data_IF_365913424848
#
_entry.id   IF_365913424848
#
_cell.length_a   1.000
_cell.length_b   1.000
_cell.length_c   1.000
_cell.angle_alpha   90.00
_cell.angle_beta   90.00
_cell.angle_gamma   90.00
#
_symmetry.space_group_name_H-M   'P 1'
#
loop_
_entity.id
_entity.type
_entity.pdbx_description
1 polymer ?
#
# COMPACT_ATOMS: atom_id res chain seq x y z
N UNK A 1 83.85 -34.99 24.15
CA UNK A 1 82.64 -36.43 23.84
C UNK A 1 82.34 -36.45 24.87
N UNK A 2 80.79 -35.56 24.88
CA UNK A 2 79.63 -35.62 25.41
C UNK A 2 78.55 -35.22 25.03
N UNK A 3 77.18 -36.90 24.85
CA UNK A 3 76.36 -37.34 24.17
C UNK A 3 75.35 -36.55 24.61
N UNK A 4 74.75 -35.53 24.42
CA UNK A 4 73.24 -34.97 24.70
C UNK A 4 71.72 -35.41 24.28
N UNK A 5 71.66 -36.23 25.36
CA UNK A 5 70.28 -37.11 25.57
C UNK A 5 69.43 -35.83 25.17
N UNK A 6 68.17 -35.69 23.80
CA UNK A 6 67.00 -34.67 23.94
C UNK A 6 65.62 -35.62 24.53
N UNK A 7 65.04 -35.36 25.34
CA UNK A 7 63.82 -35.74 25.87
C UNK A 7 62.47 -35.29 25.03
N UNK A 8 62.14 -36.59 24.67
CA UNK A 8 61.01 -36.88 23.99
C UNK A 8 59.71 -35.98 24.77
N UNK A 9 59.26 -34.75 24.23
CA UNK A 9 58.14 -34.11 25.05
C UNK A 9 57.18 -33.95 23.87
N UNK A 10 56.74 -34.86 23.43
CA UNK A 10 55.76 -35.03 22.07
C UNK A 10 54.38 -36.00 22.30
N UNK A 11 54.37 -36.95 23.05
CA UNK A 11 53.28 -37.93 23.20
C UNK A 11 52.04 -37.39 24.51
N UNK A 12 52.31 -36.55 24.98
CA UNK A 12 51.50 -35.66 26.22
C UNK A 12 50.57 -34.71 25.70
N UNK A 13 50.80 -33.91 24.23
CA UNK A 13 50.01 -33.24 24.04
C UNK A 13 48.62 -33.38 23.02
N UNK A 14 48.90 -34.52 22.74
CA UNK A 14 48.00 -35.28 21.50
C UNK A 14 46.64 -35.95 22.37
N UNK A 15 46.91 -36.53 23.70
CA UNK A 15 45.69 -36.60 24.19
C UNK A 15 44.64 -36.18 25.08
N UNK A 16 45.04 -34.29 25.20
CA UNK A 16 44.27 -33.65 26.00
C UNK A 16 43.63 -32.77 25.00
N UNK A 17 43.59 -32.69 23.22
CA UNK A 17 42.54 -32.42 22.88
C UNK A 17 41.54 -33.14 21.86
N UNK A 18 41.23 -34.32 22.86
CA UNK A 18 40.12 -35.12 22.14
C UNK A 18 38.94 -35.43 22.99
N UNK A 19 38.90 -34.37 24.04
CA UNK A 19 37.64 -34.88 24.92
C UNK A 19 37.17 -33.35 25.49
N UNK A 20 36.32 -32.81 24.69
CA UNK A 20 35.36 -32.04 25.07
C UNK A 20 34.36 -31.46 23.74
N UNK A 21 34.40 -32.77 22.90
CA UNK A 21 33.45 -32.15 21.53
C UNK A 21 31.71 -32.92 22.64
N UNK A 22 31.08 -32.17 23.41
CA UNK A 22 29.93 -32.42 23.93
C UNK A 22 28.97 -32.79 22.79
N UNK A 23 29.00 -33.82 21.87
CA UNK A 23 28.14 -34.15 20.57
C UNK A 23 26.70 -33.89 21.73
N UNK A 24 25.80 -32.95 21.03
CA UNK A 24 24.72 -33.17 21.48
C UNK A 24 24.08 -33.91 20.71
N UNK A 25 23.48 -35.52 21.25
CA UNK A 25 22.81 -36.38 20.90
C UNK A 25 21.91 -35.81 19.68
N UNK A 26 22.47 -36.04 18.57
CA UNK A 26 21.75 -35.73 17.33
C UNK A 26 20.44 -36.59 17.52
N UNK A 27 18.92 -36.23 17.50
CA UNK A 27 18.02 -37.36 17.53
C UNK A 27 17.84 -38.00 17.04
N UNK A 28 17.80 -39.23 16.68
CA UNK A 28 18.28 -40.18 15.48
C UNK A 28 16.93 -40.13 14.85
N UNK A 29 17.02 -39.32 13.86
CA UNK A 29 15.64 -39.40 13.26
C UNK A 29 15.79 -40.83 12.05
N UNK A 30 16.41 -41.95 12.34
CA UNK A 30 16.20 -43.14 11.58
C UNK A 30 17.13 -42.77 10.17
N UNK A 31 17.46 -44.18 9.99
CA UNK A 31 18.58 -44.36 8.78
C UNK A 31 17.90 -43.32 7.81
N UNK A 32 19.05 -42.88 6.71
CA UNK A 32 18.42 -42.07 5.72
C UNK A 32 18.18 -43.29 4.32
N UNK A 33 16.65 -42.72 4.22
CA UNK A 33 16.33 -43.83 2.68
C UNK A 33 17.30 -44.45 1.67
N UNK A 34 17.21 -45.12 1.19
CA UNK A 34 18.30 -45.15 -0.24
C UNK A 34 18.19 -44.25 -1.45
N UNK A 35 19.11 -44.24 -1.98
CA UNK A 35 18.72 -42.72 -2.96
C UNK A 35 17.80 -43.40 -3.94
N UNK A 36 17.23 -42.36 -4.96
CA UNK A 36 16.46 -42.73 -5.57
C UNK A 36 16.84 -43.93 -7.08
N UNK A 37 16.20 -44.72 -6.93
CA UNK A 37 16.71 -45.63 -8.29
C UNK A 37 16.17 -44.80 -9.57
N UNK A 38 16.97 -44.59 -10.12
CA UNK A 38 16.99 -44.03 -11.65
C UNK A 38 16.97 -45.32 -12.78
N UNK A 39 17.42 -46.40 -12.38
CA UNK A 39 17.48 -47.42 -13.38
C UNK A 39 16.24 -47.92 -13.70
N UNK A 40 15.01 -47.47 -13.18
CA UNK A 40 13.19 -47.75 -13.67
C UNK A 40 12.64 -46.18 -14.26
N UNK A 41 13.12 -46.70 -15.52
CA UNK A 41 12.33 -45.02 -15.91
C UNK A 41 10.51 -44.82 -15.94
N UNK A 42 9.85 -45.74 -15.67
CA UNK A 42 8.37 -45.60 -15.46
C UNK A 42 8.59 -44.71 -13.63
N UNK A 43 9.41 -45.64 -12.91
CA UNK A 43 9.61 -44.91 -11.76
C UNK A 43 9.52 -43.72 -11.51
N UNK A 44 11.40 -43.62 -12.13
CA UNK A 44 11.92 -42.03 -12.41
C UNK A 44 10.77 -41.31 -12.75
N UNK A 45 10.08 -41.40 -13.42
CA UNK A 45 9.04 -40.40 -14.51
C UNK A 45 7.67 -40.38 -14.05
N UNK A 46 7.37 -41.54 -13.24
CA UNK A 46 6.30 -40.97 -12.20
C UNK A 46 6.76 -39.96 -11.06
N UNK A 47 8.00 -40.43 -10.12
CA UNK A 47 7.87 -39.85 -9.26
C UNK A 47 8.40 -38.32 -9.38
N UNK A 48 8.95 -37.94 -10.53
CA UNK A 48 9.64 -36.13 -11.02
C UNK A 48 8.07 -36.08 -11.15
N UNK A 49 7.11 -36.58 -11.89
CA UNK A 49 5.80 -35.98 -12.39
C UNK A 49 4.61 -35.50 -11.13
N UNK A 50 4.85 -36.69 -10.14
CA UNK A 50 4.08 -36.53 -8.93
C UNK A 50 4.86 -35.26 -8.24
N UNK A 51 6.30 -35.10 -7.91
CA UNK A 51 6.96 -34.08 -7.58
C UNK A 51 6.40 -32.62 -8.35
N UNK A 52 6.10 -32.67 -9.65
CA UNK A 52 6.11 -31.51 -10.32
C UNK A 52 4.24 -30.90 -10.13
N UNK A 53 3.53 -31.97 -9.68
CA UNK A 53 1.88 -31.81 -9.63
C UNK A 53 2.30 -31.37 -8.30
N UNK A 54 2.74 -31.73 -7.09
CA UNK A 54 2.69 -31.24 -5.58
C UNK A 54 3.16 -29.68 -5.85
N UNK A 55 4.10 -29.55 -6.31
CA UNK A 55 5.29 -28.14 -6.35
C UNK A 55 3.81 -27.62 -7.27
N UNK A 56 3.28 -27.85 -8.30
CA UNK A 56 2.10 -27.10 -8.62
C UNK A 56 1.13 -27.01 -8.07
N UNK A 57 0.32 -27.79 -7.47
CA UNK A 57 -0.50 -27.43 -6.13
C UNK A 57 -0.36 -26.71 -5.15
N UNK A 58 0.94 -26.76 -5.36
CA UNK A 58 1.13 -25.62 -3.88
C UNK A 58 1.22 -24.18 -4.37
N UNK A 59 2.24 -24.06 -5.85
CA UNK A 59 2.06 -22.73 -6.17
C UNK A 59 0.83 -22.31 -6.34
N UNK A 60 -0.06 -22.87 -6.94
CA UNK A 60 -1.80 -22.74 -7.12
C UNK A 60 -2.14 -22.10 -5.67
N UNK A 61 -1.78 -22.91 -4.78
CA UNK A 61 -2.40 -22.88 -3.58
C UNK A 61 -2.10 -21.41 -3.20
N UNK A 62 -0.49 -21.11 -3.12
CA UNK A 62 -0.62 -19.57 -2.55
C UNK A 62 -1.06 -18.93 -3.90
N UNK A 63 -1.05 -18.98 -4.98
CA UNK A 63 -1.33 -17.38 -5.95
C UNK A 63 -3.02 -17.56 -5.34
N UNK A 64 -3.59 -18.46 -4.91
CA UNK A 64 -4.95 -18.55 -4.64
C UNK A 64 -5.20 -17.79 -3.08
N UNK A 65 -4.26 -17.83 -2.56
CA UNK A 65 -3.88 -17.38 -1.61
C UNK A 65 -3.38 -15.75 -1.01
N UNK A 66 -3.25 -15.12 -2.47
CA UNK A 66 -2.73 -13.98 -2.91
C UNK A 66 -3.55 -12.67 -1.51
N UNK A 67 -4.45 -12.62 -2.26
CA UNK A 67 -5.70 -11.84 -1.67
C UNK A 67 -5.42 -11.78 -0.10
N UNK A 68 -5.21 -12.91 0.89
CA UNK A 68 -5.24 -12.79 1.90
C UNK A 68 -3.49 -12.29 2.68
N UNK A 69 -2.62 -12.52 1.89
CA UNK A 69 -1.25 -12.29 1.78
C UNK A 69 -1.24 -10.41 1.81
N UNK A 70 -2.03 -10.04 0.70
CA UNK A 70 -2.42 -8.95 0.40
C UNK A 70 -3.06 -8.08 1.91
N UNK A 71 -4.46 -8.58 2.58
CA UNK A 71 -4.79 -7.88 3.15
C UNK A 71 -3.85 -7.80 4.70
N UNK A 72 -2.89 -9.23 4.90
CA UNK A 72 -2.20 -9.40 5.60
C UNK A 72 -0.91 -7.59 5.97
N UNK A 73 -0.52 -7.65 5.06
CA UNK A 73 1.07 -7.06 4.64
C UNK A 73 0.32 -5.24 4.59
N UNK A 74 -1.29 -5.00 4.17
CA UNK A 74 -2.33 -3.59 4.20
C UNK A 74 -2.26 -3.20 5.59
N UNK A 75 -2.83 -4.97 6.55
CA UNK A 75 -3.21 -4.20 7.54
C UNK A 75 -1.81 -3.99 8.50
N UNK A 76 -0.91 -4.95 8.52
CA UNK A 76 0.81 -4.44 9.12
C UNK A 76 0.72 -3.05 8.65
N UNK A 77 0.71 -2.43 7.47
CA UNK A 77 1.82 -1.35 7.07
C UNK A 77 0.90 -0.32 7.87
N UNK A 78 -0.53 -0.63 7.31
CA UNK A 78 -1.86 0.36 8.51
C UNK A 78 -1.48 0.19 10.20
N UNK A 79 -1.41 -0.88 10.75
CA UNK A 79 -0.91 -0.72 11.80
C UNK A 79 0.88 -0.11 12.21
N UNK A 80 1.66 -0.06 11.53
CA UNK A 80 3.14 0.33 11.92
C UNK A 80 3.04 2.01 11.26
N UNK A 81 1.85 2.56 10.25
CA UNK A 81 1.98 3.54 10.36
C UNK A 81 0.76 4.70 11.12
N UNK A 82 -0.38 3.72 11.87
CA UNK A 82 -0.64 4.61 13.25
C UNK A 82 -0.20 4.18 14.12
N UNK A 83 0.80 3.46 14.43
CA UNK A 83 1.99 4.01 15.67
C UNK A 83 1.92 4.76 16.19
N UNK A 84 2.87 5.59 15.13
CA UNK A 84 2.67 6.70 16.31
C UNK A 84 1.59 8.03 17.10
N UNK A 85 0.78 7.29 16.30
CA UNK A 85 -1.00 7.46 16.92
C UNK A 85 -0.87 7.09 18.13
N UNK A 86 -0.59 5.74 18.32
CA UNK A 86 -0.86 5.53 19.80
C UNK A 86 0.32 5.51 20.51
N UNK A 87 1.30 5.59 19.73
CA UNK A 87 2.44 6.02 21.53
C UNK A 87 1.94 7.92 21.66
N UNK A 88 1.87 8.46 21.02
CA UNK A 88 1.11 10.04 21.81
C UNK A 88 0.64 9.59 22.78
N UNK A 89 -0.57 9.25 22.38
CA UNK A 89 -1.18 8.53 23.77
C UNK A 89 -0.89 7.65 24.93
N UNK A 90 0.17 6.90 24.44
CA UNK A 90 0.41 6.30 25.29
C UNK A 90 1.59 7.71 26.42
N UNK A 91 2.26 8.26 25.44
CA UNK A 91 3.22 9.37 26.33
C UNK A 91 1.94 10.71 26.99
N UNK A 92 1.03 10.45 26.71
CA UNK A 92 -0.47 11.01 27.97
C UNK A 92 -0.76 10.52 28.60
N UNK A 93 -0.22 8.93 29.34
CA UNK A 93 -0.35 8.44 30.44
C UNK A 93 -1.31 7.11 30.34
N UNK A 94 -1.90 7.03 29.40
CA UNK A 94 -2.98 5.77 28.70
C UNK A 94 -1.97 4.80 28.32
N UNK A 95 -2.41 3.27 28.76
CA UNK A 95 -1.54 2.25 28.46
C UNK A 95 -2.01 2.04 27.39
N UNK A 96 -1.38 0.67 27.08
CA UNK A 96 -1.11 0.32 25.03
C UNK A 96 -2.69 0.27 24.80
N UNK A 97 -3.21 -0.91 25.33
CA UNK A 97 -4.78 -1.30 24.80
C UNK A 97 -5.72 -0.05 25.09
N UNK A 98 -5.80 0.96 25.52
CA UNK A 98 -6.16 1.85 25.51
C UNK A 98 -6.36 2.97 24.69
N UNK A 99 -4.61 3.24 24.51
CA UNK A 99 -4.09 3.79 22.96
C UNK A 99 -4.51 3.14 21.77
N UNK A 100 -4.54 2.28 21.95
CA UNK A 100 -4.93 1.53 20.24
C UNK A 100 -6.44 1.76 20.00
N UNK A 101 -7.22 1.28 21.06
CA UNK A 101 -8.66 1.83 21.37
C UNK A 101 -9.20 2.97 20.92
N UNK A 102 -8.46 4.11 21.66
CA UNK A 102 -8.61 5.46 21.21
C UNK A 102 -8.49 5.63 19.97
N UNK A 103 -7.50 5.17 19.09
CA UNK A 103 -6.56 5.96 17.85
C UNK A 103 -7.77 4.58 16.97
N UNK A 104 -8.38 3.61 17.16
CA UNK A 104 -9.23 2.74 16.84
C UNK A 104 -10.44 3.69 16.47
N UNK A 105 -10.99 3.67 17.61
CA UNK A 105 -12.12 4.30 17.72
C UNK A 105 -12.31 5.80 17.11
N UNK A 106 -11.06 6.20 16.91
CA UNK A 106 -11.16 7.63 15.48
C UNK A 106 -11.24 7.06 14.44
N UNK A 107 -10.64 5.84 13.83
CA UNK A 107 -10.29 5.66 12.63
C UNK A 107 -11.87 5.55 12.29
N UNK A 108 -12.32 4.45 13.33
CA UNK A 108 -13.86 3.97 12.51
C UNK A 108 -14.59 5.14 12.74
N UNK A 109 -14.69 6.42 13.67
CA UNK A 109 -15.41 7.67 13.59
C UNK A 109 -14.99 8.29 12.58
N UNK A 110 -13.61 8.20 11.53
CA UNK A 110 -13.44 8.94 10.56
C UNK A 110 -14.37 8.31 9.49
N UNK A 111 -14.41 6.75 9.45
CA UNK A 111 -14.93 6.21 8.00
C UNK A 111 -16.50 6.24 8.22
N UNK A 112 -16.71 6.20 9.17
CA UNK A 112 -18.18 6.47 9.48
C UNK A 112 -18.72 7.67 8.92
N UNK A 113 -18.25 9.26 9.26
CA UNK A 113 -18.44 10.26 9.20
C UNK A 113 -18.07 10.28 7.65
N UNK A 114 -17.27 9.74 7.11
CA UNK A 114 -16.96 9.55 5.65
C UNK A 114 -17.90 8.90 5.03
N UNK A 115 -18.66 7.83 5.26
CA UNK A 115 -19.60 7.08 4.83
C UNK A 115 -20.65 7.48 4.80
N UNK A 116 -21.12 9.00 5.80
CA UNK A 116 -22.50 9.26 6.01
C UNK A 116 -22.59 10.51 5.39
N UNK A 117 -21.10 11.63 5.17
CA UNK A 117 -21.39 12.33 4.54
C UNK A 117 -21.24 12.93 3.02
N UNK A 118 -20.01 11.60 2.53
CA UNK A 118 -19.57 11.46 1.81
C UNK A 118 -20.23 10.74 0.41
N UNK A 119 -20.86 10.04 0.47
CA UNK A 119 -21.44 8.31 0.23
C UNK A 119 -22.51 9.25 -0.64
N UNK A 120 -23.73 9.36 -0.63
CA UNK A 120 -25.00 9.82 -0.72
C UNK A 120 -24.80 10.78 -1.72
N UNK A 121 -24.09 11.90 -1.47
CA UNK A 121 -23.92 13.22 -2.52
C UNK A 121 -23.33 12.44 -3.46
N UNK A 122 -22.27 12.10 -3.46
CA UNK A 122 -21.36 11.13 -4.59
C UNK A 122 -22.19 10.77 -5.47
N UNK A 123 -23.13 9.62 -4.83
CA UNK A 123 -24.11 8.47 -5.72
C UNK A 123 -25.16 9.74 -6.65
N UNK A 124 -25.73 10.67 -5.96
CA UNK A 124 -26.59 11.48 -6.26
C UNK A 124 -26.19 12.50 -7.40
N UNK A 125 -24.64 12.58 -7.26
CA UNK A 125 -23.86 13.47 -8.34
C UNK A 125 -23.59 12.75 -9.60
N UNK A 126 -23.39 11.32 -9.29
CA UNK A 126 -23.28 10.67 -10.34
C UNK A 126 -24.43 10.17 -11.17
N UNK A 127 -25.55 10.25 -10.49
CA UNK A 127 -26.77 10.15 -11.06
C UNK A 127 -27.37 11.20 -12.08
N UNK A 128 -26.91 12.54 -11.71
CA UNK A 128 -26.74 13.56 -12.33
C UNK A 128 -26.10 13.70 -13.32
N UNK A 129 -25.06 13.46 -13.46
CA UNK A 129 -24.07 13.42 -14.32
C UNK A 129 -24.80 12.54 -15.61
N UNK A 130 -25.15 11.46 -15.06
CA UNK A 130 -25.39 10.27 -15.98
C UNK A 130 -26.76 10.63 -16.52
N UNK A 131 -27.89 11.29 -15.94
CA UNK A 131 -29.02 11.31 -16.42
C UNK A 131 -28.83 12.86 -17.04
N UNK A 132 -27.80 14.36 -17.34
CA UNK A 132 -27.84 15.57 -17.68
C UNK A 132 -26.51 14.96 -18.74
N UNK A 133 -25.98 14.20 -18.71
CA UNK A 133 -24.89 14.16 -19.64
C UNK A 133 -25.48 14.22 -21.24
N UNK A 134 -26.53 13.86 -21.41
CA UNK A 134 -26.62 14.32 -23.43
C UNK A 134 -26.86 16.01 -23.35
N UNK A 135 -27.66 16.51 -22.31
CA UNK A 135 -27.43 18.19 -22.15
C UNK A 135 -26.58 18.39 -22.10
N UNK A 136 -25.76 18.55 -21.06
CA UNK A 136 -24.30 18.84 -20.79
C UNK A 136 -23.32 19.24 -22.20
N UNK A 137 -23.04 18.02 -23.33
CA UNK A 137 -23.01 17.44 -24.62
C UNK A 137 -23.41 18.42 -25.60
N UNK A 138 -25.35 18.95 -25.74
CA UNK A 138 -25.89 20.04 -26.41
C UNK A 138 -25.23 21.18 -25.90
N UNK A 139 -25.59 21.92 -24.65
CA UNK A 139 -24.85 22.46 -24.27
C UNK A 139 -23.08 23.12 -24.53
N UNK A 140 -22.32 21.94 -24.79
CA UNK A 140 -20.78 22.22 -25.29
C UNK A 140 -21.26 22.42 -26.45
N UNK A 141 -21.92 21.83 -27.47
CA UNK A 141 -22.06 22.21 -28.89
C UNK A 141 -22.73 23.38 -29.27
N UNK A 142 -23.36 24.29 -28.37
CA UNK A 142 -23.62 25.41 -28.63
C UNK A 142 -22.59 26.44 -28.09
N UNK A 143 -21.44 26.08 -27.47
CA UNK A 143 -20.32 26.86 -27.10
C UNK A 143 -19.51 27.06 -28.75
N UNK A 144 -19.51 28.30 -29.26
CA UNK A 144 -18.69 29.04 -30.40
C UNK A 144 -17.60 28.33 -30.68
N UNK A 145 -16.42 28.13 -29.16
CA UNK A 145 -15.30 28.02 -29.25
C UNK A 145 -15.21 26.23 -28.81
N UNK A 146 -15.46 25.81 -28.58
CA UNK A 146 -15.69 24.15 -28.45
C UNK A 146 -16.72 23.74 -29.87
N UNK A 147 -17.47 24.49 -30.30
CA UNK A 147 -18.02 23.55 -32.00
C UNK A 147 -17.17 24.16 -32.77
N UNK A 148 -15.65 25.07 -32.47
CA UNK A 148 -14.45 25.35 -33.83
C UNK A 148 -14.01 24.02 -33.81
N UNK A 149 -13.53 23.75 -32.10
CA UNK A 149 -12.96 22.72 -31.87
C UNK A 149 -13.43 21.08 -32.05
N UNK A 150 -14.72 21.29 -31.91
CA UNK A 150 -15.55 19.78 -32.65
C UNK A 150 -15.55 19.43 -34.24
N UNK A 151 -15.51 20.75 -34.61
CA UNK A 151 -15.14 20.11 -36.17
C UNK A 151 -14.18 20.53 -36.94
N UNK A 152 -12.96 20.84 -36.01
CA UNK A 152 -11.28 20.14 -36.22
C UNK A 152 -11.06 18.93 -35.87
N UNK A 153 -11.57 18.12 -34.96
CA UNK A 153 -11.40 17.44 -34.21
C UNK A 153 -12.21 16.24 -33.72
N UNK A 154 -13.43 16.31 -33.83
CA UNK A 154 -14.29 15.19 -33.68
C UNK A 154 -14.33 14.95 -32.18
N UNK A 155 -14.09 15.98 -31.38
CA UNK A 155 -14.48 15.28 -30.01
C UNK A 155 -15.38 14.77 -29.12
N UNK A 156 -16.25 16.54 -29.50
CA UNK A 156 -17.69 16.29 -28.96
C UNK A 156 -18.60 14.99 -29.50
N UNK A 157 -18.24 14.49 -31.01
CA UNK A 157 -19.43 13.67 -31.36
C UNK A 157 -18.55 12.24 -30.69
N UNK A 158 -17.43 11.85 -31.03
CA UNK A 158 -16.90 10.97 -30.34
C UNK A 158 -16.95 10.95 -28.48
N UNK A 159 -17.36 11.66 -28.07
CA UNK A 159 -17.99 11.90 -26.82
C UNK A 159 -19.58 11.62 -26.20
N UNK A 160 -20.27 12.13 -27.59
CA UNK A 160 -21.67 12.21 -27.71
C UNK A 160 -21.88 10.17 -27.74
N UNK A 161 -21.19 10.08 -28.98
CA UNK A 161 -21.75 8.70 -29.18
C UNK A 161 -20.99 7.82 -27.92
N UNK A 162 -20.08 7.91 -27.74
CA UNK A 162 -19.34 7.10 -26.27
C UNK A 162 -20.41 7.52 -24.96
N UNK A 163 -21.47 8.58 -24.93
CA UNK A 163 -22.25 8.94 -23.35
C UNK A 163 -23.45 7.77 -24.14
N UNK A 164 -23.48 8.16 -25.67
CA UNK A 164 -24.97 7.39 -25.96
C UNK A 164 -24.67 6.04 -26.11
N UNK A 165 -23.85 5.37 -26.13
CA UNK A 165 -23.64 3.73 -26.29
C UNK A 165 -23.70 3.11 -24.70
N UNK A 166 -22.65 4.53 -23.85
CA UNK A 166 -22.71 3.69 -22.49
C UNK A 166 -24.19 3.82 -21.74
N UNK A 167 -25.11 5.12 -22.32
CA UNK A 167 -26.52 5.21 -21.73
C UNK A 167 -27.36 4.16 -22.01
N UNK A 168 -27.56 3.79 -23.63
CA UNK A 168 -28.54 2.95 -24.67
C UNK A 168 -28.11 1.26 -23.89
N UNK A 169 -26.43 0.85 -23.72
CA UNK A 169 -26.53 -0.18 -23.76
C UNK A 169 -26.67 -0.29 -21.98
N UNK A 170 -26.98 0.34 -20.79
CA UNK A 170 -27.43 -0.18 -19.69
C UNK A 170 -26.44 -1.34 -18.68
N UNK A 171 -25.17 -1.08 -19.80
CA UNK A 171 -23.94 -2.21 -19.43
C UNK A 171 -23.04 -1.21 -18.60
N UNK A 172 -22.72 -0.13 -18.89
CA UNK A 172 -21.85 0.80 -18.50
C UNK A 172 -21.97 0.54 -16.38
N UNK A 173 -23.75 0.64 -16.21
CA UNK A 173 -23.67 0.18 -14.82
C UNK A 173 -23.94 -0.89 -14.43
N UNK A 174 -24.23 -1.86 -15.83
CA UNK A 174 -23.75 -3.41 -15.42
C UNK A 174 -22.32 -3.96 -15.33
N UNK A 175 -21.26 -3.52 -16.44
CA UNK A 175 -20.27 -3.40 -16.73
C UNK A 175 -18.75 -2.94 -15.72
N UNK A 176 -19.35 -1.31 -15.38
CA UNK A 176 -18.56 -0.42 -13.74
C UNK A 176 -19.33 -1.11 -12.84
N UNK A 177 -20.42 -1.68 -12.85
CA UNK A 177 -20.67 -1.99 -11.16
C UNK A 177 -21.68 -3.30 -11.29
N UNK A 178 -21.71 -3.86 -12.55
CA UNK A 178 -22.28 -5.52 -12.30
C UNK A 178 -23.52 -5.60 -12.11
N UNK A 179 -24.05 -4.77 -12.65
CA UNK A 179 -25.99 -4.22 -12.19
C UNK A 179 -26.13 -3.57 -10.14
N UNK A 180 -27.72 -3.57 -10.17
CA UNK A 180 -27.57 -3.98 -8.85
C UNK A 180 -27.34 -5.00 -8.00
N UNK A 181 -27.29 -5.79 -8.77
CA UNK A 181 -26.69 -7.41 -8.00
C UNK A 181 -25.39 -7.45 -7.69
N UNK A 182 -24.47 -6.82 -8.96
CA UNK A 182 -22.64 -6.65 -9.22
C UNK A 182 -22.34 -5.11 -8.09
N UNK A 183 -23.14 -4.23 -7.95
CA UNK A 183 -23.33 -3.26 -6.63
C UNK A 183 -23.33 -4.06 -5.66
N UNK A 184 -23.85 -5.03 -5.24
CA UNK A 184 -24.39 -5.39 -3.75
C UNK A 184 -23.69 -6.07 -3.29
N UNK A 185 -22.63 -7.06 -4.21
CA UNK A 185 -21.70 -8.09 -4.07
C UNK A 185 -20.65 -7.24 -4.20
N UNK A 186 -19.88 -6.28 -5.15
CA UNK A 186 -18.83 -5.30 -4.49
C UNK A 186 -18.77 -4.81 -3.13
N UNK A 187 -19.86 -4.14 -3.00
CA UNK A 187 -20.06 -3.44 -1.36
C UNK A 187 -19.93 -4.50 -0.23
N UNK A 188 -20.76 -5.51 -0.47
CA UNK A 188 -20.56 -6.57 0.45
C UNK A 188 -18.93 -6.67 0.68
N UNK A 189 -18.45 -7.21 -0.73
CA UNK A 189 -16.85 -8.13 -0.46
C UNK A 189 -15.83 -6.82 -0.31
N UNK A 190 -16.07 -5.46 -0.62
CA UNK A 190 -15.64 -4.45 -0.26
C UNK A 190 -15.42 -3.97 1.20
N UNK A 191 -16.79 -4.49 2.17
CA UNK A 191 -16.96 -4.00 3.84
C UNK A 191 -16.24 -5.00 4.14
N UNK A 192 -16.29 -6.60 3.83
CA UNK A 192 -15.41 -7.93 4.40
C UNK A 192 -14.28 -7.33 4.61
N UNK A 193 -14.31 -7.23 3.15
CA UNK A 193 -12.13 -6.99 3.25
C UNK A 193 -11.89 -5.79 3.99
N UNK A 194 -12.61 -5.13 3.74
CA UNK A 194 -12.44 -3.37 4.76
C UNK A 194 -12.35 -3.79 6.61
N UNK A 195 -13.37 -4.91 6.56
CA UNK A 195 -13.51 -5.32 8.29
C UNK A 195 -12.22 -5.78 8.51
N UNK A 196 -11.89 -6.82 7.83
CA UNK A 196 -11.02 -8.20 7.48
C UNK A 196 -9.78 -7.19 8.08
N UNK A 197 -9.38 -6.23 7.21
CA UNK A 197 -8.24 -5.14 7.28
C UNK A 197 -8.22 -4.38 8.67
N UNK A 198 -9.20 -3.75 9.02
CA UNK A 198 -9.45 -3.05 10.14
C UNK A 198 -9.06 -4.12 11.48
N UNK A 199 -9.38 -5.64 11.74
CA UNK A 199 -9.31 -6.19 12.79
C UNK A 199 -8.25 -6.93 12.92
N UNK A 200 -7.48 -6.72 11.68
CA UNK A 200 -6.13 -7.36 11.10
C UNK A 200 -5.12 -6.17 12.08
N UNK A 201 -6.15 -5.02 11.54
CA UNK A 201 -4.69 -3.82 11.97
C UNK A 201 -4.71 -3.14 13.19
N UNK A 202 -6.45 -3.47 14.13
CA UNK A 202 -6.47 -3.69 15.27
C UNK A 202 -5.48 -4.61 16.22
N UNK A 203 -5.62 -5.76 15.56
CA UNK A 203 -4.57 -6.60 16.19
C UNK A 203 -3.08 -6.25 16.28
N UNK A 204 -2.78 -6.41 14.92
CA UNK A 204 -1.13 -6.18 14.47
C UNK A 204 -0.67 -4.50 15.23
N UNK A 205 -1.57 -3.91 15.54
CA UNK A 205 -1.59 -2.38 16.57
C UNK A 205 -1.26 -2.64 17.83
N UNK A 206 -2.13 -3.56 18.63
CA UNK A 206 -2.06 -3.80 19.93
C UNK A 206 -0.83 -4.72 19.87
N UNK A 207 -0.41 -5.99 19.15
CA UNK A 207 0.87 -6.71 19.83
C UNK A 207 1.89 -6.89 18.54
N UNK A 208 2.40 -5.31 17.99
CA UNK A 208 3.44 -4.52 17.35
C UNK A 208 4.69 -4.69 18.04
N UNK A 209 4.65 -5.24 18.86
CA UNK A 209 6.20 -5.26 19.85
C UNK A 209 6.61 -6.64 20.04
N UNK A 210 5.21 -7.23 20.08
CA UNK A 210 5.11 -9.31 20.14
C UNK A 210 6.15 -9.35 18.93
N UNK A 211 5.27 -9.22 17.88
CA UNK A 211 5.10 -9.53 15.99
C UNK A 211 6.81 -9.31 15.62
N UNK A 212 7.21 -8.35 16.23
CA UNK A 212 8.58 -7.89 15.93
C UNK A 212 9.66 -8.94 16.62
N UNK A 213 9.53 -8.76 17.64
CA UNK A 213 9.95 -10.01 18.69
C UNK A 213 9.90 -10.91 18.51
N UNK A 214 8.80 -11.59 18.29
CA UNK A 214 8.83 -13.45 17.33
C UNK A 214 9.36 -12.96 16.02
N UNK A 215 9.69 -11.93 15.10
CA UNK A 215 10.16 -11.69 13.29
C UNK A 215 12.20 -12.20 14.17
N UNK A 216 12.37 -11.40 15.54
CA UNK A 216 13.71 -11.63 16.08
C UNK A 216 14.08 -12.81 16.69
N UNK A 217 13.38 -13.64 16.56
CA UNK A 217 13.75 -14.68 17.31
C UNK A 217 14.63 -15.61 15.97
N UNK A 218 13.82 -15.67 15.06
CA UNK A 218 14.39 -16.48 13.53
C UNK A 218 15.83 -15.73 13.16
N UNK A 219 16.08 -14.83 14.02
CA UNK A 219 17.54 -14.23 13.40
C UNK A 219 18.68 -14.98 15.07
N UNK A 220 19.67 -14.83 14.03
CA UNK A 220 20.80 -15.46 14.91
C UNK A 220 20.93 -14.49 15.86
N UNK A 221 21.49 -15.09 17.16
CA UNK A 221 21.69 -14.01 18.24
C UNK A 221 23.22 -12.64 18.03
N UNK A 222 23.86 -12.97 17.29
CA UNK A 222 24.84 -12.49 17.17
C UNK A 222 24.32 -11.14 16.15
N UNK A 223 23.62 -11.18 15.59
CA UNK A 223 22.66 -10.15 14.50
C UNK A 223 21.45 -9.58 15.09
N UNK A 224 20.89 -10.00 15.88
CA UNK A 224 19.33 -9.52 16.63
C UNK A 224 18.98 -8.03 16.85
N UNK A 225 20.45 -7.79 17.28
CA UNK A 225 20.29 -6.32 18.17
C UNK A 225 20.48 -5.44 16.85
N UNK A 226 21.54 -5.72 15.69
CA UNK A 226 21.05 -4.54 14.50
C UNK A 226 20.09 -5.27 13.59
N UNK A 227 19.67 -5.85 14.05
CA UNK A 227 18.22 -6.27 12.87
C UNK A 227 16.88 -5.86 13.92
N UNK A 228 17.17 -5.75 15.32
CA UNK A 228 16.34 -4.92 15.64
C UNK A 228 16.44 -3.43 15.75
N UNK A 229 16.95 -2.58 15.60
CA UNK A 229 17.29 -1.51 15.24
C UNK A 229 16.69 -0.74 13.63
N UNK A 230 17.43 -1.69 12.91
CA UNK A 230 16.66 -1.79 11.53
C UNK A 230 15.37 -1.41 11.42
N UNK A 231 14.46 -2.56 11.91
CA UNK A 231 13.14 -2.95 12.24
C UNK A 231 12.29 -1.85 12.72
N UNK A 232 13.01 -1.14 13.82
CA UNK A 232 12.63 0.12 14.44
C UNK A 232 12.79 1.08 13.30
N UNK A 233 13.66 1.07 12.73
CA UNK A 233 13.65 2.41 12.11
C UNK A 233 12.66 2.38 10.71
N UNK A 234 12.70 1.01 10.18
CA UNK A 234 11.68 0.80 9.07
C UNK A 234 9.95 1.29 9.74
N UNK A 235 10.00 0.73 10.83
CA UNK A 235 8.49 1.46 11.20
C UNK A 235 8.21 2.44 11.83
N UNK A 236 8.88 3.29 12.23
CA UNK A 236 9.40 4.84 12.71
C UNK A 236 9.27 5.27 11.45
N UNK A 237 9.75 5.12 10.11
CA UNK A 237 9.62 5.83 8.75
C UNK A 237 8.69 5.61 8.51
N UNK A 238 7.94 4.56 8.61
CA UNK A 238 6.55 4.09 7.68
C UNK A 238 5.31 4.73 8.45
N UNK A 239 5.77 4.99 9.87
CA UNK A 239 4.91 5.99 10.59
C UNK A 239 4.76 7.91 10.65
N UNK A 240 6.02 7.55 10.29
CA UNK A 240 6.19 9.14 9.57
C UNK A 240 5.72 9.46 8.63
N UNK A 241 6.28 8.96 7.52
CA UNK A 241 5.39 8.97 6.11
C UNK A 241 3.69 9.05 6.17
N UNK A 242 3.07 7.71 6.74
CA UNK A 242 1.74 8.18 7.29
C UNK A 242 1.45 9.26 8.06
N UNK A 243 1.93 9.72 9.08
CA UNK A 243 1.59 10.81 9.33
C UNK A 243 1.53 12.43 8.27
N UNK A 244 3.04 12.21 7.45
CA UNK A 244 3.05 13.11 6.83
C UNK A 244 1.94 13.00 5.43
N UNK A 245 1.78 12.22 5.11
CA UNK A 245 0.46 12.01 3.92
C UNK A 245 -0.81 12.47 4.53
N UNK A 246 -0.79 12.11 5.77
CA UNK A 246 -2.06 12.91 6.61
C UNK A 246 -2.53 14.24 6.64
N UNK A 247 -1.08 14.72 7.01
CA UNK A 247 -1.39 16.25 6.75
C UNK A 247 -1.37 16.40 5.18
N UNK A 248 -0.60 16.00 4.35
CA UNK A 248 -0.69 16.69 3.09
C UNK A 248 -2.08 16.77 2.76
N UNK A 249 -2.99 15.06 2.55
CA UNK A 249 -4.50 15.06 2.35
C UNK A 249 -5.54 15.51 2.83
N UNK A 250 -5.28 15.92 4.28
CA UNK A 250 -5.66 17.28 5.13
C UNK A 250 -5.42 18.78 4.24
N UNK A 251 -4.08 19.04 4.13
CA UNK A 251 -4.23 20.56 3.04
C UNK A 251 -4.79 20.27 2.57
N UNK A 252 -5.07 19.38 1.09
CA UNK A 252 -5.39 19.24 0.31
C UNK A 252 -7.44 19.36 0.43
N UNK A 253 -7.95 18.68 0.94
CA UNK A 253 -8.93 18.76 1.40
C UNK A 253 -9.75 20.26 1.99
N UNK A 254 -8.58 20.65 2.40
CA UNK A 254 -9.04 22.26 3.53
C UNK A 254 -9.27 22.78 2.20
N UNK A 255 -7.85 23.08 0.90
CA UNK A 255 -8.38 23.73 -0.08
C UNK A 255 -9.50 23.61 -0.93
N UNK A 256 -9.58 22.14 -0.76
CA UNK A 256 -10.86 21.81 -2.16
C UNK A 256 -11.81 22.42 -1.22
N UNK A 257 -11.81 22.56 0.27
CA UNK A 257 -13.15 22.89 0.93
C UNK A 257 -13.18 24.98 0.77
N UNK A 258 -11.90 25.45 1.16
CA UNK A 258 -11.97 26.76 0.23
C UNK A 258 -12.28 27.14 -0.64
N UNK A 259 -12.11 27.08 -1.45
CA UNK A 259 -11.71 27.09 -3.12
C UNK A 259 -13.50 26.20 -3.58
N UNK A 260 -13.78 25.53 -2.97
CA UNK A 260 -15.42 25.16 -3.58
C UNK A 260 -16.45 26.19 -2.79
N UNK A 261 -15.93 26.81 -1.95
CA UNK A 261 -17.28 27.49 -1.02
C UNK A 261 -16.33 29.22 -1.69
N UNK A 262 -15.66 29.48 -2.14
CA UNK A 262 -15.02 30.70 -2.98
C UNK A 262 -16.30 30.47 -4.19
N UNK A 263 -15.70 29.58 -5.03
CA UNK A 263 -16.73 29.53 -6.44
C UNK A 263 -18.06 29.10 -6.46
N UNK A 264 -18.68 28.53 -5.28
CA UNK A 264 -19.67 27.99 -5.01
C UNK A 264 -19.71 26.45 -5.86
N UNK A 265 -19.34 25.56 -5.77
CA UNK A 265 -19.11 24.15 -6.00
C UNK A 265 -20.58 23.70 -5.31
N UNK A 266 -20.48 22.75 -6.22
CA UNK A 266 -21.83 22.14 -5.35
C UNK A 266 -21.16 20.62 -4.53
N UNK A 267 -21.67 20.32 -3.62
CA UNK A 267 -21.31 19.40 -2.83
C UNK A 267 -20.01 19.94 -2.29
N UNK A 268 -19.56 21.03 -2.04
CA UNK A 268 -18.00 21.28 -1.51
C UNK A 268 -17.47 20.60 -0.11
N UNK A 269 -18.27 19.83 0.98
CA UNK A 269 -17.51 19.47 2.04
C UNK A 269 -17.52 17.89 1.76
N UNK A 270 -18.42 17.27 0.76
CA UNK A 270 -18.12 15.60 0.39
C UNK A 270 -17.10 15.70 -0.71
N UNK A 271 -16.60 16.89 -1.50
CA UNK A 271 -15.69 16.35 -2.37
C UNK A 271 -14.11 17.04 -0.99
N UNK A 272 -14.36 17.44 -0.37
CA UNK A 272 -13.22 17.72 0.46
C UNK A 272 -12.86 16.27 1.18
N UNK A 273 -14.07 15.39 1.45
CA UNK A 273 -13.66 14.70 2.24
C UNK A 273 -13.19 13.16 1.51
N UNK A 274 -13.76 13.22 -0.29
CA UNK A 274 -13.03 12.61 -1.24
C UNK A 274 -11.36 12.73 -1.48
N UNK A 275 -10.95 14.04 -1.18
CA UNK A 275 -10.26 14.42 -1.79
C UNK A 275 -9.10 14.18 -0.70
N UNK A 276 -9.72 14.30 0.52
CA UNK A 276 -8.99 13.91 1.55
C UNK A 276 -8.52 12.42 1.42
N UNK A 277 -9.06 11.37 1.34
CA UNK A 277 -9.01 9.85 0.89
C UNK A 277 -7.96 9.78 -0.30
N UNK A 278 -8.28 9.93 -1.00
CA UNK A 278 -7.03 10.26 -2.35
C UNK A 278 -6.26 10.80 -2.13
N UNK A 279 -6.05 11.70 -1.24
CA UNK A 279 -4.53 12.26 -1.06
C UNK A 279 -3.33 10.73 -0.44
N UNK A 280 -4.13 10.05 0.06
CA UNK A 280 -3.44 9.09 1.10
C UNK A 280 -2.59 8.15 -0.10
N UNK A 281 -3.55 8.04 -1.40
CA UNK A 281 -2.40 7.60 -2.55
C UNK A 281 -1.60 8.33 -3.50
N UNK A 282 -0.16 8.35 -3.06
CA UNK A 282 0.72 9.55 -3.73
C UNK A 282 0.78 9.15 -5.00
N UNK A 283 0.67 10.36 -5.70
CA UNK A 283 1.00 10.79 -7.21
C UNK A 283 -0.47 10.05 -7.91
N UNK A 284 -1.14 9.05 -7.56
CA UNK A 284 -2.28 9.06 -8.32
C UNK A 284 -3.61 9.68 -8.07
N UNK A 285 -3.87 9.71 -6.20
CA UNK A 285 -4.69 10.56 -5.61
C UNK A 285 -5.14 11.51 -6.05
N UNK A 286 -4.37 12.88 -6.37
CA UNK A 286 -4.65 14.17 -6.80
C UNK A 286 -5.40 14.00 -8.85
N UNK A 287 -4.72 13.00 -9.92
CA UNK A 287 -5.21 13.02 -10.49
C UNK A 287 -7.04 12.36 -10.23
N UNK A 288 -7.47 11.31 -9.28
CA UNK A 288 -8.81 11.25 -9.21
C UNK A 288 -9.54 11.92 -8.85
N UNK A 289 -8.94 12.56 -7.80
CA UNK A 289 -9.81 13.75 -7.18
C UNK A 289 -10.05 14.88 -8.21
N UNK A 290 -8.59 14.97 -8.08
CA UNK A 290 -9.21 16.36 -9.89
C UNK A 290 -9.59 16.01 -10.98
N UNK A 291 -10.25 14.48 -11.09
CA UNK A 291 -11.26 14.56 -12.31
C UNK A 291 -12.39 14.40 -11.51
N UNK A 292 -12.59 13.90 -10.23
CA UNK A 292 -14.07 13.97 -9.88
C UNK A 292 -14.56 15.07 -9.26
N UNK A 293 -13.45 16.25 -8.37
CA UNK A 293 -13.84 17.26 -8.51
C UNK A 293 -14.20 18.30 -9.39
N UNK A 294 -13.45 18.04 -10.92
CA UNK A 294 -14.05 18.61 -12.16
C UNK A 294 -15.06 18.03 -12.45
N UNK A 295 -15.64 16.94 -12.59
CA UNK A 295 -16.92 16.35 -13.05
C UNK A 295 -17.55 16.93 -12.52
N UNK A 296 -17.99 16.93 -11.15
CA UNK A 296 -18.85 17.49 -10.16
C UNK A 296 -19.24 19.22 -10.10
N UNK A 297 -18.18 19.69 -10.65
CA UNK A 297 -17.77 21.12 -10.78
C UNK A 297 -18.86 21.33 -12.28
N UNK A 298 -18.53 20.34 -13.19
CA UNK A 298 -19.42 20.82 -14.62
C UNK A 298 -20.72 20.39 -14.34
N UNK A 299 -21.16 20.13 -13.23
CA UNK A 299 -22.46 20.07 -13.13
C UNK A 299 -23.76 21.03 -12.90
N UNK A 300 -22.64 22.21 -12.47
CA UNK A 300 -22.98 23.37 -11.98
C UNK A 300 -22.96 24.41 -13.01
N UNK A 301 -21.45 24.27 -13.84
CA UNK A 301 -21.25 24.91 -15.39
C UNK A 301 -19.77 24.54 -15.72
N UNK A 302 -19.48 24.69 -17.30
CA UNK A 302 -18.22 24.75 -17.83
C UNK A 302 -17.47 25.42 -17.21
N UNK A 303 -18.05 26.86 -16.83
CA UNK A 303 -16.96 27.98 -15.95
C UNK A 303 -16.72 27.27 -15.21
N UNK A 304 -17.01 26.92 -13.48
CA UNK A 304 -17.02 26.47 -12.93
C UNK A 304 -15.82 25.60 -12.72
N UNK A 305 -16.11 24.29 -13.73
CA UNK A 305 -15.41 23.42 -14.12
C UNK A 305 -14.00 23.38 -14.16
N UNK A 306 -13.73 24.77 -15.05
CA UNK A 306 -12.37 25.11 -15.52
C UNK A 306 -11.66 26.00 -14.77
N UNK A 307 -12.46 26.30 -14.15
CA UNK A 307 -11.71 27.54 -12.51
C UNK A 307 -11.41 26.20 -11.00
N UNK A 308 -11.71 25.45 -11.24
CA UNK A 308 -11.75 24.36 -10.29
C UNK A 308 -11.17 23.60 -10.73
N UNK A 309 -10.45 23.16 -11.99
CA UNK A 309 -9.62 21.92 -12.95
C UNK A 309 -8.05 23.10 -12.52
N UNK A 310 -8.26 24.41 -13.02
CA UNK A 310 -6.81 24.98 -13.16
C UNK A 310 -6.41 25.65 -11.46
N UNK A 311 -7.31 25.83 -11.07
CA UNK A 311 -7.03 25.91 -8.74
C UNK A 311 -6.25 24.53 -8.54
N UNK A 312 -7.14 23.85 -9.01
CA UNK A 312 -6.35 22.41 -8.03
C UNK A 312 -5.50 22.11 -8.65
N UNK A 313 -4.77 22.27 -10.14
CA UNK A 313 -3.32 22.11 -10.81
C UNK A 313 -2.34 23.21 -10.12
N UNK A 314 -3.06 24.51 -9.60
CA UNK A 314 -1.99 25.11 -9.38
C UNK A 314 -1.51 24.38 -7.84
N UNK A 315 -2.41 23.98 -7.14
CA UNK A 315 -2.87 23.48 -5.62
C UNK A 315 -1.47 22.36 -5.88
N UNK A 316 -1.49 21.58 -6.66
CA UNK A 316 -0.75 20.43 -6.99
C UNK A 316 0.76 20.95 -7.29
N UNK A 317 0.85 21.94 -8.14
CA UNK A 317 2.06 22.06 -7.92
C UNK A 317 2.87 22.68 -6.56
N UNK A 318 2.12 23.49 -6.18
CA UNK A 318 2.51 24.01 -4.71
C UNK A 318 2.96 23.04 -3.75
N UNK A 319 1.86 22.22 -3.91
CA UNK A 319 2.40 20.62 -2.91
C UNK A 319 3.14 19.96 -3.28
N UNK A 320 3.87 19.73 -4.68
CA UNK A 320 4.75 18.81 -5.28
C UNK A 320 6.03 19.49 -4.85
N UNK A 321 6.01 21.00 -5.23
CA UNK A 321 7.77 21.81 -4.94
C UNK A 321 7.63 22.61 -3.94
N UNK A 322 6.49 22.95 -2.58
CA UNK A 322 6.62 23.45 -1.54
C UNK A 322 6.22 22.77 -0.58
N UNK A 323 5.08 22.47 -0.61
CA UNK A 323 4.34 21.69 0.81
C UNK A 323 5.47 20.03 1.29
N UNK A 324 4.86 19.01 0.35
CA UNK A 324 5.81 18.31 0.22
C UNK A 324 6.80 17.61 0.64
N UNK A 325 8.27 18.71 0.04
CA UNK A 325 9.22 18.74 0.91
C UNK A 325 9.47 19.59 2.53
N UNK A 326 8.61 20.09 2.32
CA UNK A 326 8.77 20.29 3.84
C UNK A 326 8.25 19.63 4.79
N UNK A 327 7.44 19.01 4.42
CA UNK A 327 6.52 17.92 5.68
C UNK A 327 7.14 16.46 5.54
N UNK A 328 7.81 16.42 4.40
CA UNK A 328 8.44 14.90 4.21
C UNK A 328 9.99 14.55 4.14
N UNK A 329 10.55 16.04 4.72
CA UNK A 329 12.32 15.97 5.14
C UNK A 329 12.67 15.52 5.98
N UNK A 330 11.88 15.33 6.47
CA UNK A 330 12.05 14.18 8.20
C UNK A 330 11.79 12.52 8.03
N UNK A 331 10.52 11.97 6.95
CA UNK A 331 10.27 11.08 6.76
C UNK A 331 10.83 10.29 5.69
N UNK A 332 11.66 10.65 4.79
CA UNK A 332 11.87 9.70 3.77
C UNK A 332 12.97 10.61 2.76
N UNK A 333 14.27 10.31 2.89
CA UNK A 333 15.27 10.37 1.91
C UNK A 333 14.77 9.95 0.85
N UNK A 334 13.66 9.65 0.17
CA UNK A 334 14.05 8.80 -1.12
C UNK A 334 14.39 10.10 -2.27
N UNK A 335 15.19 9.33 -3.16
CA UNK A 335 15.20 10.43 -4.79
C UNK A 335 13.60 9.67 -5.29
N UNK A 336 13.25 11.06 -5.93
CA UNK A 336 12.26 11.27 -6.21
C UNK A 336 11.95 10.17 -7.70
N UNK A 337 12.61 9.54 -8.41
CA UNK A 337 12.76 8.81 -9.29
C UNK A 337 12.28 7.14 -9.03
N UNK A 338 12.93 7.21 -7.51
CA UNK A 338 12.86 5.99 -6.85
C UNK A 338 10.97 5.71 -6.38
N UNK A 339 10.91 6.78 -6.04
CA UNK A 339 9.04 6.82 -5.90
C UNK A 339 8.51 6.86 -6.61
N UNK A 340 8.88 7.26 -8.04
CA UNK A 340 8.17 7.20 -9.07
C UNK A 340 7.99 5.83 -9.47
N UNK A 341 8.60 4.96 -9.79
CA UNK A 341 9.29 3.43 -9.96
C UNK A 341 8.38 2.51 -9.10
N UNK A 342 8.63 2.66 -7.32
CA UNK A 342 8.18 2.49 -6.66
C UNK A 342 6.54 2.42 -6.79
N UNK A 343 6.25 3.45 -7.38
CA UNK A 343 4.45 3.54 -7.19
C UNK A 343 3.67 3.11 -8.02
N UNK A 344 4.91 3.00 -9.95
CA UNK A 344 4.11 2.44 -10.68
C UNK A 344 4.33 0.87 -10.80
N UNK A 345 5.61 0.62 -10.25
CA UNK A 345 5.48 -1.00 -9.95
C UNK A 345 4.52 -1.37 -8.82
N UNK A 346 4.36 -0.72 -7.98
CA UNK A 346 3.44 -1.34 -6.93
C UNK A 346 1.78 -0.73 -7.27
N UNK A 347 1.19 -0.05 -7.90
CA UNK A 347 0.30 -0.32 -8.93
C UNK A 347 0.23 -1.10 -9.74
N UNK A 348 0.59 -1.33 -10.36
CA UNK A 348 0.92 -2.61 -11.55
C UNK A 348 0.85 -3.81 -10.67
N UNK A 349 1.49 -4.28 -9.45
CA UNK A 349 1.28 -5.60 -8.74
C UNK A 349 0.09 -5.37 -7.80
N UNK A 350 -0.25 -4.72 -7.83
CA UNK A 350 -1.46 -4.82 -6.53
C UNK A 350 -2.21 -3.91 -6.48
N UNK A 351 -2.73 -3.13 -7.56
CA UNK A 351 -3.33 -1.60 -7.93
C UNK A 351 -3.28 -0.66 -6.92
N UNK A 352 -4.34 -0.31 -6.84
CA UNK A 352 -4.30 1.49 -5.80
C UNK A 352 -3.51 0.61 -4.39
N UNK A 353 -3.98 -0.29 -4.15
CA UNK A 353 -2.89 -1.04 -2.73
C UNK A 353 -1.87 -0.91 -2.49
N UNK A 354 -1.22 -1.46 -3.84
CA UNK A 354 0.13 -1.76 -3.95
C UNK A 354 0.87 -0.03 -4.43
N UNK A 355 0.20 0.83 -4.66
CA UNK A 355 0.48 2.35 -5.17
C UNK A 355 0.71 2.91 -3.73
N UNK A 356 -0.29 2.77 -2.64
CA UNK A 356 -0.49 3.26 -1.39
C UNK A 356 1.02 2.62 -0.33
N UNK A 357 1.44 1.96 -0.65
CA UNK A 357 2.25 0.90 -0.06
C UNK A 357 3.40 1.00 -0.16
N UNK A 358 3.98 1.00 -1.72
CA UNK A 358 5.15 1.25 -2.59
C UNK A 358 5.88 2.39 -2.32
N UNK A 359 5.50 3.45 -1.98
CA UNK A 359 6.87 4.00 -1.73
C UNK A 359 7.30 3.93 -0.14
N UNK A 360 6.74 3.52 0.85
CA UNK A 360 7.14 2.79 2.38
C UNK A 360 8.33 1.33 2.07
N UNK A 361 7.55 1.26 1.56
CA UNK A 361 8.63 0.10 0.82
C UNK A 361 10.01 -0.09 0.45
N UNK A 362 10.01 1.21 -0.70
CA UNK A 362 11.32 1.39 -1.05
C UNK A 362 12.04 1.85 -0.50
N UNK A 363 11.06 3.04 0.90
CA UNK A 363 12.12 3.73 1.89
C UNK A 363 12.85 2.41 2.36
N UNK A 364 11.87 1.46 2.98
CA UNK A 364 12.68 1.19 3.63
C UNK A 364 13.84 -0.70 3.20
N UNK A 365 13.29 -0.79 1.75
CA UNK A 365 14.27 -1.48 0.96
C UNK A 365 15.59 -0.63 0.98
N UNK A 366 15.59 0.66 0.50
CA UNK A 366 17.00 1.79 0.59
C UNK A 366 17.59 1.74 1.88
N UNK A 367 16.93 1.32 2.99
CA UNK A 367 17.62 1.67 4.09
C UNK A 367 18.34 0.29 4.23
N UNK A 368 17.73 -0.55 4.20
CA UNK A 368 18.35 -1.99 4.17
C UNK A 368 19.54 -1.72 3.09
N UNK A 369 19.51 -1.44 1.55
CA UNK A 369 21.08 -1.47 0.99
C UNK A 369 21.41 -0.57 1.26
N UNK A 370 21.70 0.75 1.97
CA UNK A 370 22.40 1.74 2.81
C UNK A 370 23.33 1.31 3.66
N UNK A 371 22.89 0.60 4.28
CA UNK A 371 22.66 0.12 5.95
C UNK A 371 23.42 -1.30 6.26
N UNK A 372 22.91 -1.93 5.31
CA UNK A 372 23.62 -3.72 5.11
C UNK A 372 24.34 -3.83 3.50
N UNK A 373 23.82 -3.11 2.14
CA UNK A 373 24.40 -4.13 1.36
C UNK A 373 25.32 -2.99 0.84
N UNK A 374 25.23 -1.70 1.03
CA UNK A 374 26.63 -0.64 0.54
C UNK A 374 27.64 -1.18 1.20
N UNK A 375 27.34 -1.33 2.82
CA UNK A 375 29.08 -0.43 3.74
C UNK A 375 29.69 -2.35 3.05
N UNK A 376 29.48 -3.45 3.01
CA UNK A 376 29.28 -4.80 3.17
C UNK A 376 30.34 -4.89 1.05
N UNK A 377 30.07 -4.00 0.35
CA UNK A 377 30.61 -3.92 -0.71
C UNK A 377 31.52 -2.90 -0.68
N UNK A 378 31.79 -2.02 -0.05
CA UNK A 378 32.64 -1.32 0.57
C UNK A 378 34.05 -2.12 1.09
N UNK A 379 33.80 -2.87 1.60
CA UNK A 379 34.86 -3.65 2.53
C UNK A 379 35.13 -5.17 1.61
N UNK A 380 34.80 -5.66 0.43
CA UNK A 380 35.17 -6.33 -0.10
C UNK A 380 36.00 -5.94 -1.34
#
# INVERSE_FOLDING_TARGET
MAIFNKPKIGSKLATLRRSKGRSKAREDFGKQGKPVDTSHPFYFGFMVTAGALVAFTVLQAFASASAVFILIIVSLFLAAGLNPAVLFFQNRGLNRASSVSAVMGLVLLFVAIFIAIAVPPLIDQGNQLINNAPQLVKDLNNNSFINDLNNRYGVVDSLEDRINSVIKDGQFAITAFGGVIGVGKAVVSGLVSSLTILVLTLYFLASLPQVINIGLQFVPATRRDRISKLVNAIVTRVGSFVGGQSIIAALAAIFILFMGLIIGMPYTGPLAMVVLICGFIPLIGHFIGMGIVTLVSLTKSPATAIIALSAYIIYVQIENYVITPKIMRKSLAIPGLVTIIAALLGTSLLGLVGGLIAVPIAAAVLLILDEVVFPRAQQS
#
